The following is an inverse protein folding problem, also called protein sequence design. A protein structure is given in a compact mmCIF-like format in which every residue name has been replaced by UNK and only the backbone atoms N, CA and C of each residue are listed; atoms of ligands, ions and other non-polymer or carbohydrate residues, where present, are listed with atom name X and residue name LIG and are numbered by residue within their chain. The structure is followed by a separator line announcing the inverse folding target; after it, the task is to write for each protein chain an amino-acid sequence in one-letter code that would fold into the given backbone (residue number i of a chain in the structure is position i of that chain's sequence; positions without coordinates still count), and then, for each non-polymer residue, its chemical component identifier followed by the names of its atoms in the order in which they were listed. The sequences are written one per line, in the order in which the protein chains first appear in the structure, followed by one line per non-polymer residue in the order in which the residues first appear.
data_IF_499021192717
#
_entry.id   IF_499021192717
#
_cell.length_a   1.000
_cell.length_b   1.000
_cell.length_c   1.000
_cell.angle_alpha   90.00
_cell.angle_beta   90.00
_cell.angle_gamma   90.00
#
_symmetry.space_group_name_H-M   'P 1'
#
loop_
_entity.id
_entity.type
_entity.pdbx_description
1 polymer ?
#
# COMPACT_ATOMS: atom_id res chain seq x y z
N UNK A 1 -35.29 1.03 1.75
CA UNK A 1 -33.93 1.44 2.11
C UNK A 1 -32.70 0.98 2.76
N UNK A 2 -33.02 1.10 4.33
CA UNK A 2 -31.60 -0.07 4.97
C UNK A 2 -31.27 -1.07 4.72
N UNK A 3 -32.55 -1.83 4.02
CA UNK A 3 -31.23 -3.38 3.39
C UNK A 3 -30.55 -3.30 2.21
N UNK A 4 -30.54 -1.73 1.56
CA UNK A 4 -29.67 -1.70 0.15
C UNK A 4 -28.07 -1.48 1.01
N UNK A 5 -27.90 -0.30 2.15
CA UNK A 5 -27.08 0.11 2.82
C UNK A 5 -26.80 -0.59 3.44
N UNK A 6 -27.19 -1.81 4.32
CA UNK A 6 -26.53 -2.69 4.24
C UNK A 6 -26.11 -3.57 4.06
N UNK A 7 -26.52 -3.73 2.94
CA UNK A 7 -25.70 -4.45 1.64
C UNK A 7 -24.67 -3.84 1.09
N UNK A 8 -24.58 -2.37 0.62
CA UNK A 8 -23.59 -1.92 0.11
C UNK A 8 -22.48 -2.06 0.54
N UNK A 9 -22.43 -1.94 2.26
CA UNK A 9 -21.38 -1.68 3.63
C UNK A 9 -20.86 -2.76 3.69
N UNK A 10 -21.92 -4.28 3.77
CA UNK A 10 -21.36 -5.33 3.87
C UNK A 10 -20.32 -5.82 2.50
N UNK A 11 -20.99 -5.47 1.27
CA UNK A 11 -20.26 -5.55 -0.30
C UNK A 11 -18.87 -5.02 -0.40
N UNK A 12 -18.71 -3.81 0.14
CA UNK A 12 -17.69 -2.97 0.22
C UNK A 12 -16.16 -3.85 1.02
N UNK A 13 -16.85 -4.36 2.40
CA UNK A 13 -16.24 -4.36 3.15
C UNK A 13 -15.54 -6.24 2.70
N UNK A 14 -16.55 -7.04 2.22
CA UNK A 14 -16.06 -8.25 1.51
C UNK A 14 -15.22 -8.33 0.43
N UNK A 15 -15.59 -7.44 -0.19
CA UNK A 15 -14.40 -6.98 -1.63
C UNK A 15 -13.01 -6.55 -1.04
N UNK A 16 -13.28 -5.49 0.05
CA UNK A 16 -11.77 -5.33 0.68
C UNK A 16 -11.19 -6.44 1.17
N UNK A 17 -11.70 -7.37 1.72
CA UNK A 17 -11.07 -8.20 2.83
C UNK A 17 -10.92 -9.48 1.19
N UNK A 18 -11.05 -9.67 -0.03
CA UNK A 18 -10.80 -10.73 -1.26
C UNK A 18 -9.36 -9.60 -1.68
N UNK A 19 -9.12 -8.18 -1.52
CA UNK A 19 -8.12 -7.80 -2.98
C UNK A 19 -7.12 -7.61 -1.21
N UNK A 20 -7.47 -7.70 0.23
CA UNK A 20 -6.32 -8.12 0.74
C UNK A 20 -5.64 -9.74 0.65
N UNK A 21 -6.48 -10.51 0.31
CA UNK A 21 -6.17 -11.73 -0.02
C UNK A 21 -5.58 -12.18 -0.95
N UNK A 22 -5.97 -11.52 -1.92
CA UNK A 22 -5.39 -11.30 -3.19
C UNK A 22 -4.29 -10.64 -3.45
N UNK A 23 -3.69 -10.11 -2.38
CA UNK A 23 -2.29 -9.19 -2.28
C UNK A 23 -1.38 -9.90 -1.84
N UNK A 24 -2.06 -10.54 -0.60
CA UNK A 24 -0.83 -11.44 0.15
C UNK A 24 -0.85 -12.66 -0.79
N UNK A 25 -1.40 -13.26 -1.66
CA UNK A 25 -1.45 -14.39 -2.72
C UNK A 25 -0.57 -13.94 -3.52
N UNK A 26 -0.29 -12.80 -4.19
CA UNK A 26 0.84 -12.58 -5.15
C UNK A 26 2.54 -12.28 -4.72
N UNK A 27 2.54 -11.66 -3.60
CA UNK A 27 3.37 -11.16 -2.64
C UNK A 27 3.47 -12.24 -0.86
N UNK A 28 4.03 -13.36 -0.87
CA UNK A 28 3.17 -13.66 0.49
C UNK A 28 4.42 -13.08 1.37
N UNK A 29 5.56 -13.02 0.90
CA UNK A 29 6.62 -12.26 1.85
C UNK A 29 6.61 -11.13 1.96
N UNK A 30 5.65 -10.06 1.40
CA UNK A 30 5.71 -8.80 1.85
C UNK A 30 4.93 -8.41 3.27
N UNK A 31 4.23 -8.94 3.27
CA UNK A 31 3.78 -8.70 4.91
C UNK A 31 4.55 -9.07 6.10
N UNK A 32 5.34 -9.89 5.94
CA UNK A 32 6.57 -10.59 7.19
C UNK A 32 8.10 -9.75 6.48
N UNK A 33 7.98 -9.31 5.78
CA UNK A 33 8.97 -8.05 5.02
C UNK A 33 8.98 -6.73 5.81
N UNK A 34 7.57 -6.23 5.62
CA UNK A 34 6.74 -5.05 5.94
C UNK A 34 6.48 -5.33 7.76
N UNK A 35 5.98 -6.17 8.58
CA UNK A 35 6.18 -6.31 9.66
C UNK A 35 8.01 -6.46 10.53
N UNK A 36 8.65 -6.53 9.50
CA UNK A 36 9.76 -6.71 9.92
C UNK A 36 10.31 -5.28 9.94
N UNK A 37 10.18 -4.54 8.64
CA UNK A 37 11.00 -2.96 8.64
C UNK A 37 9.89 -2.48 9.72
N UNK A 38 9.16 -2.76 9.97
CA UNK A 38 7.87 -1.73 11.59
C UNK A 38 8.59 -2.21 12.93
N UNK A 39 9.19 -2.70 13.05
CA UNK A 39 10.17 -3.38 14.49
C UNK A 39 9.51 -3.83 15.59
N UNK A 40 8.02 -3.45 15.43
CA UNK A 40 7.46 -3.76 16.36
C UNK A 40 7.06 -5.18 17.03
N UNK A 41 6.90 -5.76 16.39
CA UNK A 41 6.60 -7.30 16.64
C UNK A 41 7.92 -7.91 17.05
N UNK A 42 7.90 -9.05 17.85
CA UNK A 42 8.87 -9.96 18.08
C UNK A 42 8.82 -11.46 16.97
N UNK A 43 9.90 -11.49 16.96
CA UNK A 43 10.11 -12.90 15.48
C UNK A 43 9.28 -13.62 15.66
N UNK A 44 8.56 -14.15 16.44
CA UNK A 44 7.29 -14.67 16.76
C UNK A 44 6.19 -14.66 16.21
N UNK A 45 5.71 -13.56 16.68
CA UNK A 45 4.31 -12.80 16.55
C UNK A 45 4.80 -12.49 15.19
N UNK A 46 5.44 -12.09 14.50
CA UNK A 46 6.02 -11.60 13.22
C UNK A 46 5.61 -13.34 12.34
N UNK A 47 6.00 -14.26 12.46
CA UNK A 47 5.64 -14.92 11.71
C UNK A 47 4.14 -15.18 11.64
N UNK A 48 3.92 -15.46 12.95
CA UNK A 48 2.15 -16.00 13.40
C UNK A 48 1.67 -14.94 12.52
N UNK A 49 1.59 -13.64 12.95
CA UNK A 49 0.87 -12.53 11.83
C UNK A 49 0.89 -12.69 10.49
N UNK A 50 2.00 -12.81 9.78
CA UNK A 50 1.70 -13.17 8.59
C UNK A 50 1.57 -14.39 7.50
N UNK A 51 1.35 -15.04 8.55
CA UNK A 51 0.14 -16.42 8.50
C UNK A 51 -1.26 -16.76 8.41
N UNK A 52 -1.35 -16.15 9.90
CA UNK A 52 -2.80 -15.77 10.75
C UNK A 52 -3.69 -14.75 9.59
N UNK A 53 -3.31 -13.44 9.32
CA UNK A 53 -3.72 -12.62 8.87
C UNK A 53 -4.64 -12.69 7.42
N UNK A 54 -3.69 -13.48 6.74
CA UNK A 54 -4.29 -13.93 5.36
C UNK A 54 -5.37 -14.63 5.19
N UNK A 55 -5.26 -15.47 6.37
CA UNK A 55 -6.08 -16.85 6.47
C UNK A 55 -7.58 -16.05 6.82
N UNK A 56 -7.49 -14.94 8.03
CA UNK A 56 -8.19 -14.48 8.72
C UNK A 56 -8.67 -13.97 7.31
N UNK A 57 -8.45 -12.99 6.98
CA UNK A 57 -9.26 -12.13 5.57
C UNK A 57 -10.17 -12.93 4.54
N UNK A 58 -9.33 -13.85 4.94
CA UNK A 58 -9.89 -15.28 3.32
C UNK A 58 -11.46 -16.07 4.25
N UNK A 59 -11.40 -16.35 5.03
CA UNK A 59 -12.00 -16.86 5.55
C UNK A 59 -13.24 -15.91 6.14
N UNK A 60 -13.24 -14.68 6.41
CA UNK A 60 -14.42 -13.67 6.85
C UNK A 60 -14.46 -13.22 5.35
N UNK A 61 -14.06 -13.17 4.65
CA UNK A 61 -14.71 -12.69 3.12
C UNK A 61 -14.98 -13.54 2.38
N UNK A 62 -14.64 -15.27 2.76
CA UNK A 62 -15.91 -16.42 2.24
C UNK A 62 -16.99 -16.63 2.90
N UNK A 63 -16.69 -16.22 4.46
CA UNK A 63 -18.02 -16.63 5.19
C UNK A 63 -19.22 -15.08 4.84
N UNK A 64 -18.80 -14.32 5.16
CA UNK A 64 -19.33 -13.15 4.71
C UNK A 64 -20.08 -12.96 3.35
N UNK A 65 -19.74 -13.22 2.25
CA UNK A 65 -20.02 -13.72 0.65
C UNK A 65 -21.04 -14.93 0.93
N UNK A 66 -20.41 -15.62 1.48
CA UNK A 66 -21.96 -17.15 1.91
C UNK A 66 -23.01 -16.48 2.49
N UNK A 67 -22.50 -15.99 3.63
CA UNK A 67 -23.93 -15.61 4.39
C UNK A 67 -24.63 -14.12 4.00
N UNK A 68 -24.58 -13.26 3.01
CA UNK A 68 -24.88 -12.58 2.28
C UNK A 68 -25.82 -12.77 0.96
N UNK A 69 -25.13 -14.04 0.43
CA UNK A 69 -25.68 -14.77 -0.75
C UNK A 69 -26.92 -15.81 -0.54
N UNK A 70 -26.82 -16.51 0.76
CA UNK A 70 -27.68 -17.64 1.04
C UNK A 70 -28.82 -16.23 2.23
N UNK A 71 -28.57 -15.65 2.64
CA UNK A 71 -29.28 -14.56 3.36
C UNK A 71 -29.59 -14.71 5.12
N UNK A 72 -28.18 -15.35 5.49
CA UNK A 72 -27.86 -16.19 6.85
C UNK A 72 -27.75 -14.59 7.51
N UNK A 73 -28.31 -14.19 8.03
CA UNK A 73 -28.51 -12.29 8.65
C UNK A 73 -27.34 -12.44 9.85
N UNK A 74 -27.37 -13.67 11.17
CA UNK A 74 -26.41 -13.45 11.75
C UNK A 74 -25.26 -14.02 11.60
N UNK A 75 -24.94 -14.43 10.62
CA UNK A 75 -23.61 -15.09 9.79
C UNK A 75 -23.27 -13.81 9.11
N UNK A 76 -23.78 -12.89 8.75
CA UNK A 76 -23.64 -11.69 7.95
C UNK A 76 -23.02 -10.80 8.96
N UNK A 77 -24.09 -11.01 10.31
CA UNK A 77 -23.78 -9.78 11.70
C UNK A 77 -22.59 -10.42 11.72
N UNK A 78 -22.45 -11.44 12.59
CA UNK A 78 -20.93 -11.92 13.14
C UNK A 78 -19.49 -11.99 12.20
N UNK A 79 -19.86 -11.97 10.78
CA UNK A 79 -18.76 -12.12 9.90
C UNK A 79 -18.07 -10.17 9.94
N UNK A 80 -19.38 -9.50 9.68
CA UNK A 80 -18.99 -7.89 9.58
C UNK A 80 -18.42 -7.38 11.34
N UNK A 81 -19.17 -8.07 12.34
CA UNK A 81 -18.48 -7.61 13.33
C UNK A 81 -16.84 -8.20 13.93
N UNK A 82 -16.94 -9.75 12.64
CA UNK A 82 -15.38 -9.95 13.48
C UNK A 82 -14.71 -9.20 12.33
N UNK A 83 -14.70 -8.79 11.07
CA UNK A 83 -13.93 -7.92 10.29
C UNK A 83 -14.22 -6.02 10.59
N UNK A 84 -15.01 -5.57 11.18
CA UNK A 84 -14.27 -4.22 12.46
C UNK A 84 -13.26 -4.74 13.23
N UNK A 85 -13.39 -5.70 14.33
CA UNK A 85 -12.41 -5.99 14.97
C UNK A 85 -11.02 -6.53 14.41
N UNK A 86 -10.78 -6.95 12.93
CA UNK A 86 -9.88 -7.26 12.36
C UNK A 86 -9.16 -5.70 11.56
N UNK A 87 -10.17 -4.74 10.51
CA UNK A 87 -10.15 -3.22 10.30
C UNK A 87 -8.87 -2.47 11.47
N UNK A 88 -9.91 -2.60 13.18
CA UNK A 88 -9.63 -1.91 13.88
C UNK A 88 -8.43 -2.10 14.58
N UNK A 89 -8.31 -3.68 14.65
CA UNK A 89 -6.81 -3.62 14.91
C UNK A 89 -5.42 -3.08 13.66
N UNK A 90 -5.92 -3.53 12.59
CA UNK A 90 -4.95 -2.84 11.21
C UNK A 90 -4.80 -1.63 11.67
N UNK A 91 -5.91 -0.59 11.68
CA UNK A 91 -5.85 0.64 12.24
C UNK A 91 -5.10 1.20 13.56
N UNK A 92 -5.01 0.66 14.53
CA UNK A 92 -4.63 0.42 15.70
C UNK A 92 -3.01 0.34 15.41
N UNK A 93 -2.79 -0.92 15.21
CA UNK A 93 -1.30 -0.94 14.73
C UNK A 93 -0.75 0.06 14.12
N UNK A 94 -1.87 0.31 12.53
CA UNK A 94 -0.24 1.45 11.96
C UNK A 94 -0.63 3.05 12.54
N UNK A 95 -1.68 3.14 13.01
CA UNK A 95 -1.52 4.19 13.89
C UNK A 95 -0.31 4.49 14.82
N UNK A 96 -0.12 3.31 15.93
CA UNK A 96 1.20 2.90 16.75
C UNK A 96 2.34 3.05 15.97
N UNK A 97 2.39 2.19 14.95
CA UNK A 97 3.75 2.05 13.90
C UNK A 97 3.95 3.69 14.08
N UNK A 98 2.93 4.03 12.53
CA UNK A 98 3.64 5.81 12.50
C UNK A 98 3.38 6.39 13.62
N UNK A 99 3.00 6.36 14.91
CA UNK A 99 3.41 7.68 15.95
C UNK A 99 5.08 7.17 16.43
N UNK A 100 5.01 5.77 16.48
CA UNK A 100 6.58 5.88 16.58
C UNK A 100 7.97 6.40 15.69
N UNK A 101 7.52 7.15 14.38
CA UNK A 101 8.62 7.01 13.33
C UNK A 101 8.93 6.17 12.79
N UNK A 102 8.24 4.78 12.97
CA UNK A 102 8.68 3.21 12.06
C UNK A 102 8.10 3.63 10.79
N UNK A 103 8.56 3.48 10.13
CA UNK A 103 8.20 3.37 8.67
C UNK A 103 8.29 2.22 7.78
N UNK A 104 8.09 1.94 6.83
CA UNK A 104 8.21 0.88 6.05
C UNK A 104 7.03 0.42 4.89
N UNK A 105 7.06 -0.85 3.87
CA UNK A 105 6.04 -0.87 3.35
C UNK A 105 4.67 -1.50 4.27
N UNK A 106 3.24 -1.05 3.89
CA UNK A 106 2.15 -0.78 4.23
C UNK A 106 1.81 -2.48 4.17
N UNK A 107 2.42 -3.18 3.51
CA UNK A 107 2.10 -5.31 3.43
C UNK A 107 0.53 -5.26 2.89
N UNK A 108 -0.03 -4.42 2.75
CA UNK A 108 -1.29 -4.73 2.64
C UNK A 108 -1.85 -4.25 0.95
N UNK A 109 -1.35 -3.73 -0.01
CA UNK A 109 -1.06 -3.17 -1.26
C UNK A 109 0.00 -3.82 -2.19
N UNK A 110 -0.82 -4.20 -3.02
CA UNK A 110 0.63 -4.48 -4.27
C UNK A 110 1.66 -3.79 -4.81
N UNK A 111 1.41 -2.22 -4.27
CA UNK A 111 2.58 -1.00 -4.74
C UNK A 111 3.48 -0.83 -3.41
N UNK A 112 4.07 -0.88 -3.13
CA UNK A 112 5.60 -0.57 -2.26
C UNK A 112 5.31 0.95 -1.47
N UNK A 113 3.83 1.47 -1.00
CA UNK A 113 3.83 2.71 -0.52
C UNK A 113 4.22 2.28 1.28
N UNK A 114 5.23 3.38 1.19
CA UNK A 114 5.15 3.56 2.56
C UNK A 114 4.08 3.68 3.60
N UNK A 115 4.34 3.09 4.55
CA UNK A 115 3.25 3.15 5.53
C UNK A 115 2.59 4.67 6.24
N UNK A 116 1.45 5.13 6.01
CA UNK A 116 1.40 6.76 6.57
C UNK A 116 -0.22 6.76 7.16
N UNK A 117 -0.61 8.20 7.30
CA UNK A 117 -1.59 8.52 8.07
C UNK A 117 -2.85 8.04 6.66
N UNK A 118 -2.78 8.11 5.86
CA UNK A 118 -3.69 7.42 5.13
C UNK A 118 -3.98 6.08 5.16
N UNK A 119 -3.18 5.10 5.31
CA UNK A 119 -3.29 4.17 5.60
C UNK A 119 -4.40 3.73 6.79
N UNK A 120 -3.96 4.44 7.46
CA UNK A 120 -4.78 4.46 8.86
C UNK A 120 -5.92 4.57 8.76
N UNK A 121 -6.17 5.86 8.12
CA UNK A 121 -7.70 6.18 7.77
C UNK A 121 -8.04 5.49 6.87
N UNK A 122 -7.92 4.75 5.93
CA UNK A 122 -8.29 3.92 5.26
C UNK A 122 -9.11 2.16 5.86
N UNK A 123 -8.24 1.82 7.06
CA UNK A 123 -8.48 0.88 7.85
C UNK A 123 -9.48 1.39 8.85
N UNK A 124 -9.23 2.62 9.15
CA UNK A 124 -10.44 3.25 10.22
C UNK A 124 -11.61 3.30 9.47
N UNK A 125 -11.99 3.98 8.50
CA UNK A 125 -12.81 3.52 7.70
C UNK A 125 -13.69 2.05 6.86
N UNK A 126 -12.91 1.76 6.73
CA UNK A 126 -13.49 -0.12 6.61
C UNK A 126 -13.77 -0.61 8.00
N UNK A 127 -13.33 -0.57 9.10
CA UNK A 127 -13.41 -0.90 10.40
C UNK A 127 -15.15 0.04 10.48
N UNK A 128 -15.20 1.08 10.65
CA UNK A 128 -16.79 1.95 10.54
C UNK A 128 -17.74 1.19 9.72
N UNK A 129 -17.21 1.21 8.42
CA UNK A 129 -18.52 0.41 7.34
C UNK A 129 -18.61 -0.75 8.16
N UNK A 130 -17.95 -1.59 8.29
CA UNK A 130 -17.85 -3.30 8.70
C UNK A 130 -18.88 -2.86 10.09
N UNK A 131 -18.76 -2.23 11.01
CA UNK A 131 -19.20 -1.75 12.12
C UNK A 131 -20.68 -1.61 11.77
N UNK A 132 -21.36 -0.24 10.89
CA UNK A 132 -22.38 -0.26 9.79
C UNK A 132 -23.35 -0.59 9.70
N UNK A 133 -22.28 -1.66 9.02
CA UNK A 133 -22.86 -3.16 8.34
C UNK A 133 -23.60 -4.46 9.02
N UNK A 134 -22.55 -4.42 9.97
CA UNK A 134 -23.41 -5.38 11.59
C UNK A 134 -24.48 -4.97 12.30
N UNK A 135 -24.43 -3.91 12.22
CA UNK A 135 -25.56 -3.05 12.95
C UNK A 135 -26.98 -3.03 12.08
N UNK A 136 -27.00 -2.29 10.92
CA UNK A 136 -27.56 -2.71 9.91
C UNK A 136 -28.00 -3.74 9.64
N UNK A 137 -27.22 -4.97 8.95
CA UNK A 137 -27.55 -6.48 8.87
C UNK A 137 -28.57 -7.31 10.08
N UNK A 138 -27.97 -6.30 11.73
CA UNK A 138 -28.59 -6.78 13.15
C UNK A 138 -29.81 -6.43 12.89
N UNK A 139 -30.43 -5.50 12.03
CA UNK A 139 -32.11 -4.77 12.55
C UNK A 139 -33.19 -5.34 11.53
N UNK A 140 -32.46 -5.56 10.08
CA UNK A 140 -33.71 -6.35 8.84
C UNK A 140 -32.88 -6.92 7.67
N UNK A 141 -33.40 -8.43 7.40
CA UNK A 141 -33.30 -9.05 6.23
C UNK A 141 -32.69 -7.63 5.23
N UNK A 142 -31.62 -7.64 4.56
CA UNK A 142 -31.49 -7.68 3.23
C UNK A 142 -31.66 -8.38 2.04
N UNK A 143 -33.29 -7.27 1.21
CA UNK A 143 -33.59 -7.97 0.45
C UNK A 143 -33.75 -7.43 -0.65
N UNK A 144 -32.81 -7.56 -1.76
CA UNK A 144 -32.77 -6.75 -2.99
C UNK A 144 -33.44 -6.73 -4.17
N UNK A 145 -33.93 -6.01 -4.86
CA UNK A 145 -34.55 -6.29 -6.57
C UNK A 145 -33.25 -6.48 -7.27
N UNK A 146 -33.65 -6.88 -8.00
CA UNK A 146 -32.38 -7.28 -9.62
C UNK A 146 -31.72 -5.77 -9.96
N UNK A 147 -32.73 -4.48 -10.07
CA UNK A 147 -32.29 -2.86 -10.34
C UNK A 147 -31.06 -3.17 -9.21
N UNK A 148 -31.70 -3.26 -8.01
CA UNK A 148 -30.56 -2.23 -6.69
C UNK A 148 -29.24 -3.87 -6.50
N UNK A 149 -29.82 -4.98 -7.17
CA UNK A 149 -28.80 -5.68 -7.09
C UNK A 149 -27.17 -4.97 -7.93
N UNK A 150 -27.93 -4.75 -8.76
CA UNK A 150 -27.19 -4.06 -10.24
C UNK A 150 -26.39 -2.55 -9.93
N UNK A 151 -27.32 -1.93 -9.01
CA UNK A 151 -26.66 -0.65 -8.75
C UNK A 151 -25.54 -0.74 -7.36
N UNK A 152 -25.90 -2.07 -6.57
CA UNK A 152 -24.84 -2.24 -5.52
C UNK A 152 -23.61 -2.59 -5.97
N UNK A 153 -23.69 -3.45 -6.66
CA UNK A 153 -22.66 -4.38 -7.15
C UNK A 153 -21.72 -3.25 -7.84
N UNK A 154 -21.88 -2.45 -8.87
CA UNK A 154 -21.04 -1.04 -9.49
C UNK A 154 -20.90 -0.55 -8.31
N UNK A 155 -21.76 0.27 -7.23
CA UNK A 155 -21.19 1.15 -6.40
C UNK A 155 -20.38 0.79 -5.34
N UNK A 156 -20.81 -0.75 -5.07
CA UNK A 156 -19.48 -1.04 -3.95
C UNK A 156 -18.11 -1.56 -4.70
N UNK A 157 -18.24 -2.09 -5.96
CA UNK A 157 -16.98 -2.17 -6.63
C UNK A 157 -16.25 -0.71 -6.91
N UNK A 158 -16.68 0.50 -7.12
CA UNK A 158 -16.44 1.33 -7.42
C UNK A 158 -16.03 2.20 -5.92
N UNK A 159 -16.43 2.41 -4.84
CA UNK A 159 -16.52 2.88 -3.59
C UNK A 159 -14.62 1.68 -3.47
N UNK A 160 -14.85 0.37 -2.84
CA UNK A 160 -13.85 -0.45 -3.23
C UNK A 160 -12.34 0.16 -3.74
N UNK A 161 -12.86 0.28 -5.11
CA UNK A 161 -11.75 0.75 -5.94
C UNK A 161 -11.07 1.93 -5.23
N UNK A 162 -11.85 2.91 -5.19
CA UNK A 162 -11.22 4.37 -4.91
C UNK A 162 -10.97 4.26 -3.19
N UNK A 163 -11.33 3.30 -2.07
CA UNK A 163 -11.12 3.15 -0.97
C UNK A 163 -9.31 2.35 -1.21
N UNK A 164 -8.98 1.42 -2.17
CA UNK A 164 -7.98 0.95 -2.45
C UNK A 164 -7.15 1.73 -3.06
N UNK A 165 -7.20 2.73 -4.43
CA UNK A 165 -6.24 3.43 -4.64
C UNK A 165 -5.63 4.68 -4.30
N UNK A 166 -6.75 5.48 -3.80
CA UNK A 166 -6.51 6.78 -3.13
C UNK A 166 -5.01 6.87 -2.08
N UNK A 167 -4.96 5.38 -1.91
CA UNK A 167 -3.43 5.89 -1.22
C UNK A 167 -2.04 5.86 -1.92
N UNK A 168 -2.52 5.80 -3.62
CA UNK A 168 -1.28 5.70 -4.23
C UNK A 168 -1.79 6.91 -4.94
N UNK A 169 -3.03 7.43 -5.18
CA UNK A 169 -3.49 9.20 -5.54
C UNK A 169 -2.72 9.90 -4.82
N UNK A 170 -2.87 9.61 -3.48
CA UNK A 170 -2.44 10.77 -2.37
C UNK A 170 -0.56 10.37 -2.31
N UNK A 171 -0.27 9.40 -2.88
CA UNK A 171 0.81 9.92 -2.68
C UNK A 171 2.04 10.31 -3.56
N UNK A 172 2.19 11.58 -2.79
CA UNK A 172 3.16 12.23 -3.77
C UNK A 172 4.83 11.69 -3.16
N UNK A 173 5.47 11.28 -4.58
CA UNK A 173 6.98 10.51 -4.82
C UNK A 173 7.51 11.88 -4.25
N UNK A 174 8.42 11.86 -2.78
CA UNK A 174 9.16 12.67 -2.57
C UNK A 174 9.99 12.60 -3.41
N UNK A 175 10.19 13.90 -4.84
CA UNK A 175 11.24 14.21 -5.41
C UNK A 175 12.68 14.07 -4.44
N UNK A 176 13.13 12.95 -4.62
CA UNK A 176 14.07 12.76 -4.11
C UNK A 176 14.78 13.93 -4.76
N UNK A 177 15.65 14.44 -3.69
CA UNK A 177 16.42 16.06 -3.78
C UNK A 177 17.52 15.39 -5.03
N UNK A 178 17.36 15.70 -6.34
CA UNK A 178 17.87 15.92 -7.64
C UNK A 178 19.04 16.84 -6.80
N UNK A 179 19.92 16.16 -6.13
CA UNK A 179 21.27 16.82 -5.92
C UNK A 179 21.63 17.24 -7.11
N UNK A 180 21.04 18.72 -7.83
CA UNK A 180 22.45 18.94 -9.12
C UNK A 180 23.05 18.44 -9.04
N UNK A 181 24.32 17.75 -9.89
CA UNK A 181 25.21 17.21 -9.54
C UNK A 181 26.42 18.54 -9.55
N UNK A 182 27.13 18.63 -8.58
CA UNK A 182 28.06 19.54 -7.93
C UNK A 182 28.59 18.93 -9.09
N UNK A 183 28.47 20.58 -10.09
CA UNK A 183 29.47 20.69 -11.31
C UNK A 183 30.68 20.48 -10.73
N UNK A 184 31.38 19.27 -10.51
CA UNK A 184 32.86 19.31 -10.65
C UNK A 184 33.14 20.12 -11.19
N UNK A 185 34.36 21.36 -10.89
CA UNK A 185 34.50 22.34 -11.62
C UNK A 185 35.37 21.95 -12.56
N UNK A 186 34.82 22.36 -13.74
CA UNK A 186 35.27 22.34 -14.94
C UNK A 186 36.87 22.63 -15.48
N UNK A 187 37.74 21.59 -14.85
CA UNK A 187 38.94 22.47 -14.95
C UNK A 187 39.37 23.09 -16.36
N UNK A 188 38.89 24.51 -16.28
CA UNK A 188 39.43 25.39 -17.54
C UNK A 188 41.13 24.78 -18.06
N UNK A 189 41.00 24.29 -19.14
CA UNK A 189 42.36 23.80 -19.88
C UNK A 189 43.25 25.60 -19.99
N UNK A 190 43.90 25.53 -19.26
CA UNK A 190 44.44 26.92 -19.86
C UNK A 190 44.93 27.18 -21.52
N UNK A 191 43.91 28.18 -21.89
CA UNK A 191 44.65 28.53 -22.96
C UNK A 191 46.52 28.65 -23.79
N UNK A 192 46.98 27.99 -23.98
CA UNK A 192 48.43 27.98 -24.64
C UNK A 192 48.15 28.65 -25.67
N UNK A 193 48.10 29.79 -26.13
CA UNK A 193 48.20 30.54 -27.12
C UNK A 193 49.70 30.22 -27.76
N UNK A 194 48.58 29.30 -28.87
CA UNK A 194 50.50 29.13 -29.63
C UNK A 194 50.42 30.11 -30.99
N UNK A 195 51.30 30.57 -30.65
CA UNK A 195 52.10 32.01 -31.84
C UNK A 195 52.75 30.93 -32.88
N UNK A 196 51.91 31.16 -33.71
CA UNK A 196 52.32 30.13 -35.41
C UNK A 196 53.64 31.14 -35.42
N UNK A 197 54.84 31.38 -35.28
CA UNK A 197 55.91 32.26 -36.16
C UNK A 197 56.06 31.07 -37.30
N UNK A 198 56.55 31.70 -38.56
CA UNK A 198 57.30 31.16 -39.81
C UNK A 198 58.18 31.17 -39.67
N UNK A 199 59.10 29.89 -40.77
CA UNK A 199 60.30 30.19 -41.24
C UNK A 199 61.31 29.59 -40.25
N UNK A 200 62.59 29.11 -40.93
CA UNK A 200 63.59 29.27 -40.71
C UNK A 200 64.50 28.34 -40.16
N UNK A 201 65.23 26.93 -41.04
CA UNK A 201 66.65 25.77 -40.99
C UNK A 201 67.41 26.72 -40.02
N UNK A 202 68.30 25.41 -39.05
CA UNK A 202 69.78 24.72 -39.59
C UNK A 202 70.03 24.42 -38.33
N UNK A 203 70.44 23.17 -38.42
CA UNK A 203 71.76 22.66 -38.37
C UNK A 203 71.63 21.81 -36.71
N UNK A 204 72.23 20.45 -36.75
CA UNK A 204 73.28 19.98 -36.40
C UNK A 204 73.53 20.38 -35.04
N UNK A 205 74.05 19.23 -33.87
CA UNK A 205 75.00 19.18 -33.40
C UNK A 205 74.88 17.36 -32.75
N UNK A 206 75.97 16.94 -32.24
CA UNK A 206 75.88 15.29 -31.66
C UNK A 206 75.87 14.87 -30.29
N UNK A 207 75.84 14.86 -29.31
CA UNK A 207 75.71 13.71 -28.40
C UNK A 207 77.27 13.40 -27.00
N UNK A 208 77.02 13.84 -26.24
CA UNK A 208 77.65 12.81 -25.89
C UNK A 208 76.95 12.17 -24.40
N UNK A 209 77.05 10.99 -23.49
CA UNK A 209 76.16 10.22 -22.22
C UNK A 209 77.17 10.28 -20.85
N UNK A 210 76.35 10.31 -20.07
CA UNK A 210 76.56 9.77 -18.59
C UNK A 210 76.96 10.52 -17.74
N UNK A 211 76.62 10.34 -16.47
CA UNK A 211 78.02 10.23 -15.17
C UNK A 211 77.26 8.32 -15.34
#
# INVERSE_FOLDING_TARGET
MIGFYGGLTASIVILSLFMGVGSHAARPAALGEALRAHGVLGPRFRRFAAVVLPFAEGTLGVAGAAALLTGHQRGLQAALAAGTALFGLYAGYTRHVVALGRGGPCGCSRQDLPLSRWVTRRAAALAALALAGAVIAGADPVRLSAAELTTLVLAAAACTVLLWSLPAAMHEPTATSVHPPTRAAVHRPTETTVHRTAEGVSTRWTSPPAP
#
